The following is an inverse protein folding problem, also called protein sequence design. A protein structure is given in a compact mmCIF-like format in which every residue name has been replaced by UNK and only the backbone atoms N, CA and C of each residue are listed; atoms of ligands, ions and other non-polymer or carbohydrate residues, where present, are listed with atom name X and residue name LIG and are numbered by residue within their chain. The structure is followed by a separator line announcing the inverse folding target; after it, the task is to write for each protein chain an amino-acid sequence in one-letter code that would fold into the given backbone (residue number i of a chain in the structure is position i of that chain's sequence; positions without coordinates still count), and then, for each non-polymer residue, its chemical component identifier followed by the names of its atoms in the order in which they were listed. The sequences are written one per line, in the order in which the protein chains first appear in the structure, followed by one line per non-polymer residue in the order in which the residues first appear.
data_IF_368576637425
#
_entry.id   IF_368576637425
#
_cell.length_a   1.000
_cell.length_b   1.000
_cell.length_c   1.000
_cell.angle_alpha   90.00
_cell.angle_beta   90.00
_cell.angle_gamma   90.00
#
_symmetry.space_group_name_H-M   'P 1'
#
loop_
_entity.id
_entity.type
_entity.pdbx_description
1 polymer ?
#
# COMPACT_ATOMS: atom_id res chain seq x y z
N UNK A 1 -21.21 2.00 16.44
CA UNK A 1 -21.48 1.18 15.35
C UNK A 1 -20.47 1.22 14.17
N UNK A 2 -19.67 0.19 13.93
CA UNK A 2 -18.95 0.53 12.67
C UNK A 2 -20.14 0.20 11.58
N UNK A 3 -20.10 1.45 10.42
CA UNK A 3 -20.37 1.67 9.48
C UNK A 3 -19.97 0.00 8.53
N UNK A 4 -21.04 -0.51 7.70
CA UNK A 4 -20.10 -1.37 7.23
C UNK A 4 -19.40 -0.79 5.56
N UNK A 5 -18.28 -1.90 5.78
CA UNK A 5 -17.43 -0.38 4.68
C UNK A 5 -17.85 -0.61 3.46
N UNK A 6 -17.81 0.79 2.79
CA UNK A 6 -18.94 0.81 1.58
C UNK A 6 -18.42 -0.13 0.46
N UNK A 7 -18.13 -0.83 -0.31
CA UNK A 7 -18.20 -1.59 -1.76
C UNK A 7 -18.75 -0.92 -2.69
N UNK A 8 -17.72 -1.09 -3.68
CA UNK A 8 -18.57 -1.25 -5.10
C UNK A 8 -19.65 -1.97 -5.70
N UNK A 9 -20.43 -1.74 -6.28
CA UNK A 9 -21.29 -2.90 -7.17
C UNK A 9 -20.78 -3.46 -8.01
N UNK A 10 -21.46 -4.78 -8.65
CA UNK A 10 -20.73 -5.16 -10.31
C UNK A 10 -20.67 -4.58 -11.12
N UNK A 11 -21.95 -3.41 -11.24
CA UNK A 11 -21.63 -2.81 -12.35
C UNK A 11 -20.72 -1.28 -12.36
N UNK A 12 -20.67 -0.90 -11.11
CA UNK A 12 -19.31 -0.05 -10.71
C UNK A 12 -17.86 -0.58 -11.23
N UNK A 13 -17.47 -1.85 -10.85
CA UNK A 13 -16.69 -2.84 -10.84
C UNK A 13 -16.43 -3.05 -12.41
N UNK A 14 -17.34 -3.41 -12.88
CA UNK A 14 -17.05 -3.92 -14.14
C UNK A 14 -16.72 -2.90 -14.95
N UNK A 15 -16.84 -1.51 -14.79
CA UNK A 15 -16.15 -0.39 -15.61
C UNK A 15 -14.41 -0.53 -15.23
N UNK A 16 -14.07 -1.21 -14.37
CA UNK A 16 -12.23 -0.78 -14.80
C UNK A 16 -12.14 -2.45 -15.68
N UNK A 17 -12.74 -3.06 -16.06
CA UNK A 17 -12.54 -4.08 -16.81
C UNK A 17 -12.44 -3.74 -18.39
N UNK A 18 -12.76 -2.98 -18.62
CA UNK A 18 -13.41 -2.12 -19.86
C UNK A 18 -12.21 -1.56 -20.42
N UNK A 19 -11.50 -0.87 -19.56
CA UNK A 19 -10.03 -0.35 -19.67
C UNK A 19 -8.66 -1.07 -19.17
N UNK A 20 -8.61 -2.47 -18.88
CA UNK A 20 -7.62 -2.97 -18.99
C UNK A 20 -7.22 -3.64 -19.95
N UNK A 21 -5.82 -3.56 -20.54
CA UNK A 21 -5.36 -4.42 -21.78
C UNK A 21 -6.02 -5.72 -21.24
N UNK A 22 -5.98 -6.97 -22.68
CA UNK A 22 -6.34 -8.23 -22.60
C UNK A 22 -4.96 -9.14 -21.72
N UNK A 23 -3.66 -8.31 -22.48
CA UNK A 23 -2.61 -8.86 -21.46
C UNK A 23 -2.34 -9.12 -20.54
N UNK A 24 -2.68 -8.08 -19.57
CA UNK A 24 -2.33 -7.87 -17.93
C UNK A 24 -2.58 -9.29 -17.25
N UNK A 25 -1.46 -9.69 -16.31
CA UNK A 25 -1.52 -10.90 -15.64
C UNK A 25 -2.68 -10.69 -14.03
N UNK A 26 -3.34 -11.30 -13.42
CA UNK A 26 -4.33 -11.23 -12.82
C UNK A 26 -3.77 -10.28 -11.24
N UNK A 27 -2.48 -10.43 -11.13
CA UNK A 27 -1.54 -9.97 -10.05
C UNK A 27 -1.38 -8.34 -10.60
N UNK A 28 -1.36 -7.94 -11.40
CA UNK A 28 -1.18 -6.44 -11.71
C UNK A 28 -2.77 -5.75 -12.10
N UNK A 29 -3.90 -6.45 -12.68
CA UNK A 29 -4.98 -6.32 -12.97
C UNK A 29 -5.60 -6.23 -10.94
N UNK A 30 -5.39 -6.97 -10.02
CA UNK A 30 -5.65 -6.82 -8.87
C UNK A 30 -4.97 -5.50 -8.10
N UNK A 31 -3.55 -4.96 -8.39
CA UNK A 31 -2.82 -3.96 -8.13
C UNK A 31 -4.12 -2.91 -8.97
N UNK A 32 -4.54 -2.74 -10.30
CA UNK A 32 -5.12 -1.78 -10.69
C UNK A 32 -6.56 -1.65 -10.49
N UNK A 33 -7.25 -2.70 -9.51
CA UNK A 33 -8.60 -2.82 -8.48
C UNK A 33 -8.24 -1.57 -7.17
N UNK A 34 -7.13 -2.03 -6.69
CA UNK A 34 -6.92 -1.12 -5.91
C UNK A 34 -6.73 0.06 -5.55
N UNK A 35 -5.85 0.59 -7.15
CA UNK A 35 -6.24 2.19 -7.29
C UNK A 35 -7.38 2.53 -7.46
N UNK A 36 -7.78 1.90 -8.21
CA UNK A 36 -9.42 2.54 -8.88
C UNK A 36 -10.55 2.29 -7.25
N UNK A 37 -10.58 1.46 -6.99
CA UNK A 37 -11.46 0.92 -5.48
C UNK A 37 -11.44 1.89 -4.96
N UNK A 38 -10.11 2.90 -4.33
CA UNK A 38 -9.21 3.64 -3.15
C UNK A 38 -9.96 5.21 -3.83
N UNK A 39 -10.38 5.37 -4.88
CA UNK A 39 -10.19 6.54 -5.65
C UNK A 39 -11.72 6.70 -5.92
N UNK A 40 -12.64 5.39 -6.57
CA UNK A 40 -13.75 5.77 -6.24
C UNK A 40 -14.95 5.60 -5.21
N UNK A 41 -14.22 5.02 -4.00
CA UNK A 41 -14.99 5.12 -2.57
C UNK A 41 -14.65 5.95 -1.63
N UNK A 42 -13.70 6.95 -2.34
CA UNK A 42 -13.88 8.81 -1.56
C UNK A 42 -14.77 9.29 -2.68
N UNK A 43 -15.67 9.07 -4.00
CA UNK A 43 -16.99 9.50 -3.85
C UNK A 43 -18.34 8.85 -2.91
N UNK A 44 -18.88 9.88 -2.69
CA UNK A 44 -20.17 9.69 -2.12
C UNK A 44 -21.15 8.64 -2.72
N UNK A 45 -21.38 8.41 -3.99
CA UNK A 45 -22.26 8.04 -4.70
C UNK A 45 -21.37 6.53 -5.32
N UNK A 46 -20.29 6.13 -4.49
CA UNK A 46 -20.15 4.37 -4.23
C UNK A 46 -21.05 3.84 -3.90
N UNK A 47 -21.26 2.43 -4.44
CA UNK A 47 -22.22 1.45 -3.69
C UNK A 47 -23.66 1.58 -4.26
N UNK A 48 -24.19 2.32 -5.33
CA UNK A 48 -24.91 2.89 -6.01
C UNK A 48 -25.17 1.42 -6.76
N UNK A 49 -26.78 0.91 -6.76
CA UNK A 49 -26.91 -0.43 -7.53
C UNK A 49 -27.33 -0.18 -9.11
N UNK A 50 -27.72 1.22 -9.35
CA UNK A 50 -27.89 1.55 -10.86
C UNK A 50 -27.08 2.90 -11.02
N UNK A 51 -26.06 2.91 -11.25
CA UNK A 51 -25.47 4.21 -11.24
C UNK A 51 -25.36 4.60 -12.49
N UNK A 52 -26.26 6.12 -12.24
CA UNK A 52 -25.93 6.83 -13.35
C UNK A 52 -25.28 7.19 -14.47
N UNK A 53 -25.78 7.71 -16.03
CA UNK A 53 -24.53 7.95 -16.88
C UNK A 53 -23.42 9.44 -16.20
N UNK A 54 -23.84 10.31 -15.42
CA UNK A 54 -22.82 11.34 -14.65
C UNK A 54 -21.98 10.13 -13.49
N UNK A 55 -22.41 9.30 -12.87
CA UNK A 55 -21.47 8.92 -11.96
C UNK A 55 -20.41 7.82 -12.71
N UNK A 56 -21.03 7.21 -13.91
CA UNK A 56 -20.22 6.02 -15.10
C UNK A 56 -19.40 6.73 -16.10
N UNK A 57 -19.31 8.01 -16.25
CA UNK A 57 -18.67 9.21 -16.70
C UNK A 57 -17.47 9.37 -15.86
N UNK A 58 -17.42 9.38 -14.79
CA UNK A 58 -16.30 9.81 -13.11
C UNK A 58 -15.70 8.37 -13.56
N UNK A 59 -16.78 7.21 -13.45
CA UNK A 59 -15.83 6.13 -12.83
C UNK A 59 -14.98 5.43 -14.73
N UNK A 60 -15.62 5.64 -15.52
CA UNK A 60 -14.48 5.75 -16.39
C UNK A 60 -13.14 6.37 -16.48
N UNK A 61 -13.28 7.46 -15.71
CA UNK A 61 -12.53 8.69 -16.34
C UNK A 61 -11.10 8.13 -14.90
N UNK A 62 -11.97 7.77 -13.97
CA UNK A 62 -11.08 7.12 -12.94
C UNK A 62 -10.35 6.15 -12.67
N UNK A 63 -11.60 4.93 -13.88
CA UNK A 63 -10.75 3.75 -14.24
C UNK A 63 -9.47 3.77 -15.49
N UNK A 64 -9.66 4.92 -16.45
CA UNK A 64 -8.52 5.43 -17.10
C UNK A 64 -7.29 6.00 -16.38
N UNK A 65 -7.47 6.73 -14.94
CA UNK A 65 -6.00 7.04 -14.33
C UNK A 65 -5.84 5.42 -13.93
N UNK A 66 -6.46 5.15 -13.08
CA UNK A 66 -5.58 3.59 -12.67
C UNK A 66 -4.84 2.40 -13.82
N UNK A 67 -5.41 2.60 -15.05
CA UNK A 67 -5.03 1.74 -15.81
C UNK A 67 -3.77 2.75 -16.35
N UNK A 68 -3.41 3.91 -16.38
CA UNK A 68 -2.27 4.52 -16.91
C UNK A 68 -1.78 4.91 -15.66
N UNK A 69 -1.55 4.53 -14.38
CA UNK A 69 -0.98 4.56 -13.12
C UNK A 69 -0.25 2.83 -13.30
N UNK A 70 -0.91 2.18 -13.14
CA UNK A 70 -0.42 0.64 -13.14
C UNK A 70 0.20 0.12 -14.55
N UNK A 71 -0.12 0.81 -15.55
CA UNK A 71 0.62 0.75 -16.79
C UNK A 71 2.24 1.18 -16.61
N UNK A 72 2.38 2.27 -15.93
CA UNK A 72 3.65 2.84 -15.76
C UNK A 72 4.15 2.27 -14.90
N UNK A 73 3.62 1.68 -13.64
CA UNK A 73 4.26 1.06 -12.57
C UNK A 73 4.76 -0.07 -13.07
N UNK A 74 3.99 -0.97 -14.04
CA UNK A 74 4.87 -1.78 -14.97
C UNK A 74 6.05 -1.63 -15.76
N UNK A 75 5.75 -0.75 -16.24
CA UNK A 75 6.92 -0.16 -17.45
C UNK A 75 8.33 0.39 -16.56
N UNK A 76 8.08 0.70 -15.34
CA UNK A 76 9.39 1.63 -14.28
C UNK A 76 9.91 0.56 -13.13
N UNK A 77 8.97 -0.30 -13.01
CA UNK A 77 9.48 -1.01 -11.89
C UNK A 77 8.78 -2.57 -11.99
N UNK A 78 8.43 -2.86 -13.41
CA UNK A 78 8.52 -4.52 -14.03
C UNK A 78 10.28 -4.74 -14.06
N UNK A 79 9.94 -6.34 -14.08
CA UNK A 79 11.49 -7.43 -13.92
C UNK A 79 11.89 -6.97 -12.09
N UNK A 80 11.44 -6.45 -11.15
CA UNK A 80 11.98 -6.46 -9.97
C UNK A 80 11.06 -6.50 -8.74
N UNK A 81 10.95 -7.37 -7.99
CA UNK A 81 10.12 -8.10 -6.51
C UNK A 81 9.74 -6.67 -5.95
N UNK A 82 8.85 -6.01 -6.03
CA UNK A 82 8.27 -5.07 -5.03
C UNK A 82 7.48 -5.87 -3.94
N UNK A 83 7.92 -5.59 -2.59
CA UNK A 83 7.20 -5.57 -1.17
C UNK A 83 6.09 -4.79 -1.28
N UNK A 84 4.69 -4.94 -0.71
CA UNK A 84 3.89 -4.26 -0.40
C UNK A 84 3.41 -4.85 1.60
N UNK A 85 4.08 -4.09 1.86
CA UNK A 85 4.08 -4.65 3.49
C UNK A 85 2.51 -4.05 4.31
N UNK A 86 1.54 -4.67 4.57
CA UNK A 86 0.54 -4.45 5.04
C UNK A 86 0.45 -3.45 6.51
N UNK A 87 -0.41 -2.46 6.10
CA UNK A 87 -0.38 -1.09 7.13
C UNK A 87 0.63 -0.25 6.73
N UNK A 88 0.80 0.95 6.94
CA UNK A 88 1.28 2.06 7.29
C UNK A 88 2.66 2.01 7.61
N UNK A 89 3.22 0.45 7.67
CA UNK A 89 4.84 -0.05 7.90
C UNK A 89 5.94 1.10 6.99
N UNK A 90 6.04 2.10 7.19
CA UNK A 90 6.93 3.11 7.03
C UNK A 90 6.59 4.59 7.36
N UNK A 91 6.18 5.02 8.32
CA UNK A 91 6.43 6.21 9.22
C UNK A 91 6.68 5.68 10.54
N UNK A 92 7.87 5.67 10.67
CA UNK A 92 8.53 5.81 12.22
C UNK A 92 8.41 7.43 12.27
N UNK A 93 7.93 7.84 13.19
CA UNK A 93 7.41 9.01 13.68
C UNK A 93 9.36 9.28 13.81
N UNK A 94 9.52 10.31 13.63
CA UNK A 94 10.66 11.52 14.38
C UNK A 94 10.97 10.81 15.76
N UNK A 95 9.93 10.43 16.47
CA UNK A 95 10.16 10.29 18.23
C UNK A 95 11.08 8.68 17.51
N UNK A 96 9.80 7.56 17.07
CA UNK A 96 10.09 6.25 16.65
C UNK A 96 11.62 6.25 16.11
N UNK A 97 11.89 6.88 15.36
CA UNK A 97 13.72 7.17 14.82
C UNK A 97 14.86 7.69 15.43
N UNK A 98 14.35 8.48 16.54
CA UNK A 98 15.40 8.29 17.52
C UNK A 98 14.81 7.67 18.90
N UNK A 99 14.03 6.99 19.14
CA UNK A 99 14.01 5.78 19.79
C UNK A 99 15.04 4.50 19.50
N UNK A 100 14.89 4.62 18.09
CA UNK A 100 15.89 3.36 17.46
C UNK A 100 17.11 3.93 17.52
N UNK A 101 17.62 4.78 17.26
CA UNK A 101 18.89 5.05 17.59
C UNK A 101 19.66 4.75 18.67
N UNK A 102 19.00 5.12 20.09
CA UNK A 102 19.24 4.84 21.61
C UNK A 102 18.86 3.68 21.65
N UNK A 103 18.30 2.70 20.80
CA UNK A 103 18.53 1.19 21.27
C UNK A 103 19.72 0.55 21.27
N UNK A 104 20.28 -0.35 22.17
CA UNK A 104 21.60 -0.78 22.96
C UNK A 104 21.13 -2.42 22.65
N UNK A 105 20.37 -3.34 21.98
CA UNK A 105 19.71 -4.67 21.90
C UNK A 105 19.15 -5.15 22.95
N UNK A 106 19.26 -4.54 24.21
CA UNK A 106 18.16 -5.16 25.33
C UNK A 106 17.76 -4.44 26.54
N UNK A 107 17.44 -3.11 25.69
CA UNK A 107 17.11 -1.64 26.83
C UNK A 107 16.09 -1.84 26.64
N UNK A 108 15.05 -2.24 26.27
CA UNK A 108 12.93 -1.91 26.00
C UNK A 108 12.68 -1.42 26.78
N UNK A 109 12.86 -2.34 28.69
CA UNK A 109 11.84 -1.47 29.34
C UNK A 109 12.85 -0.38 29.42
N UNK A 110 13.94 0.17 29.18
CA UNK A 110 14.17 1.89 29.39
C UNK A 110 13.67 2.91 28.36
N UNK A 111 13.83 2.01 27.20
CA UNK A 111 12.87 3.15 25.94
C UNK A 111 11.45 2.98 26.42
N UNK A 112 10.64 1.68 26.78
CA UNK A 112 9.04 2.01 26.66
C UNK A 112 9.08 2.97 28.40
N UNK A 113 10.07 3.07 29.18
CA UNK A 113 9.69 3.95 30.06
C UNK A 113 9.88 5.46 29.82
N UNK A 114 10.89 5.65 28.50
CA UNK A 114 11.80 7.32 27.84
C UNK A 114 10.24 7.69 27.36
N UNK A 115 9.49 6.80 26.41
CA UNK A 115 8.81 7.38 25.16
C UNK A 115 7.48 7.18 25.68
N UNK A 116 7.32 6.43 26.84
CA UNK A 116 5.97 6.56 27.11
C UNK A 116 5.17 5.31 26.42
N UNK A 117 5.47 4.05 25.73
CA UNK A 117 4.94 3.17 25.15
C UNK A 117 5.18 1.62 26.52
N UNK A 118 4.48 0.95 25.96
CA UNK A 118 4.63 -0.44 26.21
C UNK A 118 5.82 -1.33 25.49
N UNK A 119 6.30 -2.17 26.28
CA UNK A 119 7.61 -2.87 25.90
C UNK A 119 7.66 -3.46 24.45
N UNK A 120 6.36 -4.02 24.43
CA UNK A 120 5.62 -4.90 23.25
C UNK A 120 5.65 -4.00 22.44
N UNK A 121 5.03 -2.96 22.37
CA UNK A 121 5.39 -1.35 21.20
C UNK A 121 6.42 -1.00 20.49
N UNK A 122 7.67 -1.11 21.50
CA UNK A 122 9.15 -1.29 21.08
C UNK A 122 9.62 -2.34 20.44
N UNK A 123 9.19 -3.30 21.11
CA UNK A 123 9.56 -4.16 20.57
C UNK A 123 9.45 -4.23 18.70
N UNK A 124 8.27 -4.21 18.22
CA UNK A 124 7.11 -4.12 16.86
C UNK A 124 8.28 -2.86 16.39
N UNK A 125 8.16 -1.72 17.24
CA UNK A 125 9.11 -0.47 16.14
C UNK A 125 10.56 -0.77 15.97
N UNK A 126 11.22 -1.55 16.82
CA UNK A 126 12.54 -1.74 16.85
C UNK A 126 12.82 -3.25 15.16
N UNK A 127 11.54 -3.73 15.61
CA UNK A 127 11.78 -5.04 14.26
C UNK A 127 11.57 -4.38 13.03
N UNK A 128 10.54 -3.47 12.83
CA UNK A 128 9.95 -2.65 11.97
C UNK A 128 11.31 -1.85 11.27
N UNK A 129 12.01 -1.34 11.92
CA UNK A 129 13.81 -0.81 11.68
C UNK A 129 14.41 -1.15 11.11
N UNK A 130 14.31 -2.56 11.91
CA UNK A 130 15.74 -3.56 11.09
C UNK A 130 15.34 -4.44 10.20
N UNK A 131 14.12 -4.74 10.11
CA UNK A 131 13.36 -5.34 8.53
C UNK A 131 14.14 -4.29 7.62
N UNK A 132 13.67 -2.69 7.66
CA UNK A 132 14.14 -1.54 6.88
C UNK A 132 15.25 -1.85 6.66
N UNK A 133 16.24 -1.74 7.76
CA UNK A 133 18.01 -1.53 7.75
C UNK A 133 18.37 -2.71 7.18
N UNK A 134 17.74 -3.29 7.04
CA UNK A 134 18.52 -5.01 6.11
C UNK A 134 17.94 -5.16 4.90
N UNK A 135 16.00 -4.37 4.43
CA UNK A 135 15.99 -4.27 2.99
C UNK A 135 17.17 -2.93 2.43
N UNK A 136 17.59 -2.05 3.12
CA UNK A 136 18.32 -1.12 2.33
C UNK A 136 19.33 -1.42 2.40
N UNK A 137 20.38 -2.23 2.87
CA UNK A 137 21.39 -3.33 2.92
C UNK A 137 21.54 -4.09 1.86
N UNK A 138 20.34 -4.89 1.81
CA UNK A 138 20.62 -6.11 0.94
C UNK A 138 20.32 -5.83 -0.44
N UNK A 139 20.51 -4.21 -0.91
CA UNK A 139 20.38 -3.95 -2.40
C UNK A 139 21.86 -4.22 -3.24
N UNK A 140 22.74 -4.55 -2.40
CA UNK A 140 24.22 -4.85 -2.61
C UNK A 140 24.70 -5.49 -2.54
N UNK A 141 24.57 -6.88 -3.05
CA UNK A 141 25.69 -7.87 -2.71
C UNK A 141 26.87 -7.97 -3.76
N UNK A 142 27.94 -6.92 -4.25
CA UNK A 142 29.43 -7.00 -4.98
C UNK A 142 30.03 -8.52 -5.12
N UNK A 143 29.38 -9.20 -6.48
CA UNK A 143 30.77 -10.56 -6.76
C UNK A 143 29.35 -11.69 -6.44
N UNK A 144 28.43 -11.55 -6.77
CA UNK A 144 27.72 -12.97 -7.49
C UNK A 144 27.14 -13.21 -9.02
N UNK A 145 27.64 -12.18 -9.34
CA UNK A 145 27.47 -11.99 -11.25
C UNK A 145 28.94 -12.85 -11.74
N UNK A 146 29.01 -13.95 -11.22
CA UNK A 146 30.12 -14.69 -12.85
C UNK A 146 29.28 -15.29 -13.31
#
# INVERSE_FOLDING_TARGET
MTMPARRLTEAEAAVLAQHLPAGLTDEVRDVAWCLFESIALMDSRAGTAHPDPAWLRVLHAMARIATVQVLHLCAEKGGKTIYLAKGVAAYLSARDLQMCSEFRGDNYHVLARRYGLTEMRVRQIVNDWHEEQIRMRQGRLPGIDD
#
